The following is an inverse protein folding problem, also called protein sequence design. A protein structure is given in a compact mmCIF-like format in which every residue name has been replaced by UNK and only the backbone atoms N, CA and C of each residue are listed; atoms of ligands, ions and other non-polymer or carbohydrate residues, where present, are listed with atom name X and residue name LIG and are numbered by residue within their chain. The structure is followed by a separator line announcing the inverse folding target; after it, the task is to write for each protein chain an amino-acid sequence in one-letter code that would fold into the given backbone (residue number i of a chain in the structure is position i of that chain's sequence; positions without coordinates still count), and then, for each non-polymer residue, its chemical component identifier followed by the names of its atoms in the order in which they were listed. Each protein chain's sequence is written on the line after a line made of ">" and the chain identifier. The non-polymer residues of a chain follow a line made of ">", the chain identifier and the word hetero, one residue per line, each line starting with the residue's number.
data_IF_352379060109
#
_entry.id   IF_352379060109
#
_cell.length_a   1.000
_cell.length_b   1.000
_cell.length_c   1.000
_cell.angle_alpha   90.00
_cell.angle_beta   90.00
_cell.angle_gamma   90.00
#
_symmetry.space_group_name_H-M   'P 1'
#
loop_
_entity.id
_entity.type
_entity.pdbx_description
1 polymer ?
#
# COMPACT_ATOMS: atom_id res chain seq x y z
N UNK A 1 -40.38 6.45 38.05
CA UNK A 1 -40.92 5.96 37.05
C UNK A 1 -39.33 5.43 36.70
N UNK A 2 -39.08 4.25 36.58
CA UNK A 2 -37.82 3.37 36.14
C UNK A 2 -36.93 3.99 34.78
N UNK A 3 -35.33 3.97 35.36
CA UNK A 3 -34.68 4.09 34.74
C UNK A 3 -33.87 2.72 33.43
N UNK A 4 -33.97 2.70 32.71
CA UNK A 4 -33.38 1.04 32.15
C UNK A 4 -32.05 1.13 32.07
N UNK A 5 -31.26 0.65 32.94
CA UNK A 5 -29.45 0.30 32.64
C UNK A 5 -29.45 -0.69 31.47
N UNK A 6 -29.10 -0.51 30.35
CA UNK A 6 -28.50 -1.28 29.66
C UNK A 6 -27.08 -2.09 29.48
N UNK A 7 -26.72 -2.73 30.17
CA UNK A 7 -25.30 -3.51 30.31
C UNK A 7 -25.45 -4.32 28.98
N UNK A 8 -23.85 -3.46 28.40
CA UNK A 8 -23.81 -3.51 27.41
C UNK A 8 -22.42 -4.96 27.59
N UNK A 9 -22.65 -6.33 27.35
CA UNK A 9 -21.56 -7.35 27.22
C UNK A 9 -20.33 -6.83 26.39
N UNK A 10 -19.16 -6.83 26.35
CA UNK A 10 -18.12 -7.06 25.62
C UNK A 10 -18.08 -8.10 24.84
N UNK A 11 -17.53 -8.79 23.39
CA UNK A 11 -17.60 -10.01 22.71
C UNK A 11 -16.34 -10.17 23.37
N UNK A 12 -16.22 -11.74 23.56
CA UNK A 12 -15.28 -12.74 23.97
C UNK A 12 -14.22 -12.79 23.17
N UNK A 13 -12.98 -12.65 23.13
CA UNK A 13 -11.63 -13.17 22.34
C UNK A 13 -11.68 -14.11 21.91
N UNK A 14 -11.57 -14.65 20.30
CA UNK A 14 -11.37 -15.84 20.28
C UNK A 14 -9.87 -16.66 20.59
N UNK A 15 -9.17 -17.37 20.91
CA UNK A 15 -8.03 -18.26 20.63
C UNK A 15 -7.49 -18.03 19.37
N UNK A 16 -6.27 -17.51 18.83
CA UNK A 16 -5.55 -17.59 18.35
C UNK A 16 -4.64 -18.57 17.90
N UNK A 17 -4.85 -19.78 16.82
CA UNK A 17 -4.14 -21.03 16.54
C UNK A 17 -2.44 -20.39 16.36
N UNK A 18 -2.13 -20.87 16.86
CA UNK A 18 -0.26 -21.12 16.61
C UNK A 18 -0.33 -22.23 15.55
N UNK A 19 0.36 -22.03 14.09
CA UNK A 19 0.82 -22.95 13.41
C UNK A 19 2.35 -22.86 13.87
N UNK A 20 2.94 -24.03 14.61
CA UNK A 20 4.22 -24.40 14.90
C UNK A 20 4.91 -24.88 13.48
N UNK A 21 6.47 -24.22 13.24
CA UNK A 21 7.06 -23.90 12.67
C UNK A 21 8.55 -24.51 12.61
N UNK A 22 7.95 -25.43 13.73
CA UNK A 22 9.50 -26.26 14.07
C UNK A 22 9.28 -27.63 13.49
N UNK A 23 9.87 -27.99 12.32
CA UNK A 23 10.34 -29.11 11.52
C UNK A 23 10.49 -28.52 10.08
N UNK A 24 11.52 -27.90 9.84
CA UNK A 24 11.89 -28.05 8.52
C UNK A 24 13.46 -28.08 9.13
N UNK A 25 14.12 -29.09 9.09
CA UNK A 25 15.90 -29.59 8.64
C UNK A 25 16.28 -28.63 7.77
N UNK A 26 17.30 -28.18 7.52
CA UNK A 26 18.30 -27.62 6.56
C UNK A 26 18.47 -28.83 5.62
N UNK A 27 18.34 -28.58 4.74
CA UNK A 27 18.50 -30.06 3.50
C UNK A 27 19.67 -28.82 3.11
N UNK A 28 21.18 -29.13 2.94
CA UNK A 28 22.27 -28.75 2.62
C UNK A 28 22.13 -28.93 0.69
N UNK A 29 21.34 -28.31 -0.02
CA UNK A 29 22.01 -28.54 -1.60
C UNK A 29 23.08 -28.49 -1.79
N UNK A 30 24.05 -29.80 -2.31
CA UNK A 30 24.84 -29.82 -3.36
C UNK A 30 24.21 -30.18 -4.35
N UNK A 31 23.98 -29.13 -5.41
CA UNK A 31 23.33 -29.37 -6.70
C UNK A 31 24.78 -29.68 -7.36
N UNK A 32 25.18 -30.25 -7.82
CA UNK A 32 26.46 -30.81 -8.81
C UNK A 32 25.86 -29.95 -10.06
N UNK A 33 27.05 -29.46 -11.02
CA UNK A 33 26.85 -28.82 -12.18
C UNK A 33 26.31 -29.76 -13.32
N UNK A 34 26.19 -30.67 -13.28
CA UNK A 34 26.31 -31.41 -14.72
C UNK A 34 25.23 -32.64 -15.05
N UNK A 35 24.08 -32.16 -14.64
CA UNK A 35 23.08 -33.16 -14.42
C UNK A 35 21.34 -32.24 -15.17
N UNK A 36 21.70 -30.83 -15.82
CA UNK A 36 21.08 -30.37 -16.26
C UNK A 36 20.98 -30.06 -18.19
N UNK A 37 21.68 -31.66 -18.52
CA UNK A 37 22.06 -31.18 -20.21
C UNK A 37 21.34 -32.44 -21.18
N UNK A 38 20.08 -33.18 -20.38
CA UNK A 38 19.54 -34.53 -21.14
C UNK A 38 18.08 -34.16 -21.13
N UNK A 39 17.22 -33.00 -20.61
CA UNK A 39 16.16 -32.94 -20.76
C UNK A 39 15.23 -31.91 -21.29
N UNK A 40 15.58 -31.48 -21.92
CA UNK A 40 15.28 -30.41 -23.34
C UNK A 40 14.28 -30.49 -23.78
N UNK A 41 13.52 -31.82 -24.30
CA UNK A 41 12.94 -31.99 -25.85
C UNK A 41 11.51 -32.12 -25.37
N UNK A 42 10.89 -31.82 -24.54
CA UNK A 42 9.23 -32.02 -24.21
C UNK A 42 8.29 -31.04 -23.64
N UNK A 43 9.28 -29.73 -23.50
CA UNK A 43 8.14 -28.79 -22.46
C UNK A 43 8.22 -27.56 -23.59
N UNK A 44 8.38 -27.06 -24.70
CA UNK A 44 8.78 -26.28 -25.79
C UNK A 44 7.65 -25.38 -26.15
N UNK A 45 6.56 -25.35 -25.46
CA UNK A 45 5.72 -24.04 -25.46
C UNK A 45 5.57 -22.93 -24.06
N UNK A 46 6.36 -23.47 -23.31
CA UNK A 46 6.49 -22.07 -22.11
C UNK A 46 7.50 -21.13 -22.73
N UNK A 47 8.60 -22.03 -23.09
CA UNK A 47 9.98 -21.05 -23.49
C UNK A 47 9.50 -20.46 -24.02
N UNK A 48 8.81 -20.17 -25.10
CA UNK A 48 8.52 -18.84 -26.21
C UNK A 48 7.78 -17.67 -25.44
N UNK A 49 7.71 -17.69 -24.76
CA UNK A 49 6.84 -16.85 -23.55
C UNK A 49 7.65 -15.45 -23.05
N UNK A 50 8.75 -16.22 -22.59
CA UNK A 50 9.63 -15.74 -21.52
C UNK A 50 10.86 -14.95 -22.92
N UNK A 51 10.63 -13.66 -22.96
CA UNK A 51 11.93 -12.98 -23.87
C UNK A 51 13.28 -13.58 -23.80
N UNK A 52 14.18 -13.90 -24.19
CA UNK A 52 15.32 -14.18 -24.02
C UNK A 52 16.28 -12.86 -23.48
N UNK A 53 17.40 -13.11 -22.84
CA UNK A 53 18.22 -11.18 -23.22
C UNK A 53 18.04 -10.72 -23.81
N UNK A 54 18.34 -11.02 -24.85
CA UNK A 54 18.65 -10.08 -26.37
C UNK A 54 17.13 -8.94 -26.92
N UNK A 55 16.13 -10.11 -26.98
CA UNK A 55 14.88 -9.54 -26.75
C UNK A 55 14.21 -8.43 -25.53
N UNK A 56 14.86 -8.93 -23.97
CA UNK A 56 14.55 -8.02 -23.26
C UNK A 56 15.27 -6.19 -23.59
N UNK A 57 16.55 -6.42 -24.04
CA UNK A 57 17.26 -4.90 -24.42
C UNK A 57 16.58 -4.76 -25.42
N UNK A 58 16.22 -5.11 -26.53
CA UNK A 58 15.46 -4.59 -27.59
C UNK A 58 13.60 -4.38 -27.13
N UNK A 59 13.07 -4.70 -26.26
CA UNK A 59 12.00 -4.20 -25.46
C UNK A 59 12.71 -2.74 -24.87
N UNK A 60 13.22 -2.87 -24.53
CA UNK A 60 14.09 -1.67 -23.03
C UNK A 60 14.39 -0.32 -24.05
N UNK A 61 15.33 -0.92 -25.13
CA UNK A 61 15.28 0.68 -26.06
C UNK A 61 14.18 0.86 -27.03
N UNK A 62 13.12 -0.16 -27.61
CA UNK A 62 12.25 0.09 -28.03
C UNK A 62 11.02 0.84 -27.51
N UNK A 63 10.86 0.22 -26.26
CA UNK A 63 9.78 0.74 -25.22
C UNK A 63 10.58 1.49 -24.41
N UNK A 64 11.42 2.87 -24.17
CA UNK A 64 11.91 3.31 -23.28
C UNK A 64 10.27 4.04 -21.95
N UNK A 65 9.23 4.32 -22.42
CA UNK A 65 8.07 4.49 -21.63
C UNK A 65 7.75 3.24 -21.01
N UNK A 66 8.35 1.92 -21.55
CA UNK A 66 8.05 0.58 -20.48
C UNK A 66 8.77 0.24 -19.85
N UNK A 67 9.95 1.06 -19.00
CA UNK A 67 11.07 1.26 -18.39
C UNK A 67 10.86 2.13 -17.22
N UNK A 68 10.23 2.83 -17.52
CA UNK A 68 9.53 4.22 -16.62
C UNK A 68 8.91 3.73 -15.60
N UNK A 69 9.00 2.40 -14.74
CA UNK A 69 8.31 2.39 -13.48
C UNK A 69 10.04 2.40 -12.44
N UNK A 70 11.20 2.52 -12.43
CA UNK A 70 12.04 2.95 -11.68
C UNK A 70 11.61 4.32 -11.30
N UNK A 71 11.41 5.17 -12.61
CA UNK A 71 10.81 6.71 -12.27
C UNK A 71 9.99 7.20 -11.37
N UNK A 72 8.66 6.47 -11.76
CA UNK A 72 7.32 5.69 -11.33
C UNK A 72 7.70 5.36 -9.78
N UNK A 73 8.43 4.34 -8.93
CA UNK A 73 8.56 3.95 -8.12
C UNK A 73 9.34 5.31 -7.24
N UNK A 74 10.33 6.28 -7.91
CA UNK A 74 10.78 6.71 -7.15
C UNK A 74 9.52 7.96 -6.82
N UNK A 75 8.82 8.51 -7.94
CA UNK A 75 8.12 9.62 -7.47
C UNK A 75 6.86 9.02 -6.57
N UNK A 76 6.71 7.56 -6.42
CA UNK A 76 5.35 6.92 -5.72
C UNK A 76 6.59 7.25 -4.32
N UNK A 77 7.19 6.73 -3.71
CA UNK A 77 8.35 7.14 -2.60
C UNK A 77 7.73 8.89 -2.33
N UNK A 78 8.50 9.23 -2.98
CA UNK A 78 8.73 10.76 -2.62
C UNK A 78 7.01 11.71 -2.36
N UNK A 79 6.36 10.86 -2.96
CA UNK A 79 4.78 11.24 -2.84
C UNK A 79 4.23 10.64 -1.12
N UNK A 80 4.72 9.54 -0.89
CA UNK A 80 4.72 8.87 0.43
C UNK A 80 5.52 9.56 1.69
N UNK A 81 6.74 9.50 1.47
CA UNK A 81 7.06 10.56 2.03
C UNK A 81 6.00 12.28 2.24
N UNK A 82 6.14 12.53 1.06
CA UNK A 82 5.37 14.15 1.07
C UNK A 82 4.10 14.32 2.29
N UNK A 83 3.35 12.46 1.90
CA UNK A 83 2.02 12.65 2.86
C UNK A 83 2.04 12.41 4.17
N UNK A 84 3.08 11.38 4.49
CA UNK A 84 3.44 10.92 5.72
C UNK A 84 3.24 11.57 6.95
N UNK A 85 3.77 12.58 6.23
CA UNK A 85 3.91 14.34 7.41
C UNK A 85 5.22 13.75 8.58
N UNK A 86 5.99 12.83 8.24
CA UNK A 86 6.81 12.74 9.24
C UNK A 86 7.63 14.09 9.54
N UNK A 87 7.20 14.33 10.48
CA UNK A 87 7.75 15.26 11.21
C UNK A 87 9.92 15.31 11.08
N UNK A 88 10.52 16.31 10.21
CA UNK A 88 11.76 15.95 10.20
C UNK A 88 12.40 16.28 12.06
N UNK A 89 12.85 15.34 12.46
CA UNK A 89 12.78 15.68 13.78
C UNK A 89 14.46 16.08 13.70
N UNK A 90 14.10 17.62 13.78
CA UNK A 90 15.14 18.81 14.22
C UNK A 90 15.57 18.38 15.58
N UNK A 91 16.74 17.12 16.03
CA UNK A 91 17.09 16.99 17.19
C UNK A 91 18.63 18.16 16.91
N UNK A 92 17.97 19.64 17.70
CA UNK A 92 19.27 20.13 18.04
C UNK A 92 20.51 19.74 18.61
N UNK A 93 21.55 19.56 17.94
CA UNK A 93 23.09 19.35 18.81
C UNK A 93 22.72 19.78 20.00
N UNK A 94 23.29 18.86 21.30
CA UNK A 94 23.59 19.26 23.07
C UNK A 94 24.55 19.87 22.95
N UNK A 95 25.27 20.45 24.28
CA UNK A 95 25.85 21.12 24.46
C UNK A 95 27.53 20.09 24.18
N UNK A 96 26.72 18.92 24.35
CA UNK A 96 28.00 17.94 24.43
C UNK A 96 28.86 17.80 22.42
N UNK A 97 27.76 18.28 21.71
CA UNK A 97 28.25 18.03 20.55
C UNK A 97 28.84 18.57 19.77
N UNK A 98 29.16 20.17 20.67
CA UNK A 98 30.09 21.20 19.88
C UNK A 98 31.83 21.08 19.94
N UNK A 99 32.18 19.86 20.24
CA UNK A 99 33.34 19.40 21.13
C UNK A 99 34.30 18.93 19.62
N UNK A 100 34.32 19.32 18.97
CA UNK A 100 35.29 19.67 17.49
C UNK A 100 35.16 18.22 16.84
N UNK A 101 35.74 18.00 15.76
CA UNK A 101 36.22 17.15 14.60
C UNK A 101 37.09 16.26 15.94
N UNK A 102 36.80 15.09 16.05
CA UNK A 102 37.67 14.17 16.69
C UNK A 102 37.31 13.32 18.12
N UNK A 103 35.95 14.15 18.84
CA UNK A 103 35.79 13.48 20.23
C UNK A 103 34.43 12.13 19.43
N UNK A 104 34.57 11.44 19.67
CA UNK A 104 33.74 10.13 19.53
C UNK A 104 32.50 10.58 20.32
N UNK A 105 31.44 10.35 19.23
CA UNK A 105 30.12 10.39 20.21
C UNK A 105 29.90 9.27 21.43
N UNK A 106 28.98 9.92 22.14
CA UNK A 106 28.58 9.20 23.57
C UNK A 106 27.81 7.95 22.88
N UNK A 107 27.49 6.95 23.35
CA UNK A 107 27.31 5.34 23.00
C UNK A 107 25.21 5.66 23.10
N UNK A 108 25.43 6.36 24.09
CA UNK A 108 23.93 6.86 24.37
C UNK A 108 23.49 7.79 23.41
N UNK A 109 23.97 8.54 23.07
CA UNK A 109 23.78 9.54 22.20
C UNK A 109 23.29 8.91 20.58
N UNK A 110 24.32 8.00 20.32
CA UNK A 110 24.10 7.12 19.07
C UNK A 110 23.26 6.55 18.67
N UNK A 111 22.73 5.41 20.13
CA UNK A 111 21.76 4.80 20.58
C UNK A 111 20.01 5.78 20.20
N UNK A 112 19.98 6.96 20.72
CA UNK A 112 19.07 7.68 20.40
C UNK A 112 18.37 8.02 19.13
N UNK A 113 19.94 8.29 18.33
CA UNK A 113 19.65 8.37 16.73
C UNK A 113 19.09 7.79 15.95
N UNK A 114 20.03 6.42 16.50
CA UNK A 114 19.25 5.26 15.85
C UNK A 114 17.91 4.46 15.99
N UNK A 115 17.60 4.95 17.32
CA UNK A 115 15.84 4.70 17.76
C UNK A 115 15.14 5.14 17.39
N UNK A 116 15.61 7.12 16.68
CA UNK A 116 14.65 8.18 16.36
C UNK A 116 14.61 7.44 14.72
N UNK A 117 15.75 7.39 13.79
CA UNK A 117 15.57 6.84 12.89
C UNK A 117 14.87 5.12 12.43
N UNK A 118 15.05 4.62 12.85
CA UNK A 118 14.18 3.39 13.33
C UNK A 118 12.19 3.37 13.48
N UNK A 119 12.27 4.44 14.51
CA UNK A 119 10.82 5.16 14.60
C UNK A 119 10.38 5.30 13.40
N UNK A 120 11.11 6.57 12.79
CA UNK A 120 10.98 7.16 11.24
C UNK A 120 10.47 6.49 10.49
N UNK A 121 10.95 5.52 10.28
CA UNK A 121 11.16 4.03 9.18
C UNK A 121 9.82 3.13 9.49
N UNK A 122 9.60 3.07 10.32
CA UNK A 122 8.12 2.63 11.41
C UNK A 122 7.48 3.22 10.39
N UNK A 123 7.15 4.98 10.96
CA UNK A 123 5.87 5.30 10.75
C UNK A 123 5.87 5.53 8.93
N UNK A 124 7.18 5.65 8.01
CA UNK A 124 6.20 5.75 6.72
C UNK A 124 6.42 4.33 6.16
N UNK A 125 6.70 2.94 6.88
CA UNK A 125 6.12 1.87 6.48
C UNK A 125 4.96 1.69 6.69
N UNK A 126 4.28 2.08 8.08
CA UNK A 126 3.23 2.24 8.12
C UNK A 126 2.46 3.57 7.44
N UNK A 127 2.45 4.23 6.98
CA UNK A 127 1.81 5.42 6.31
C UNK A 127 1.81 4.44 4.97
N UNK A 128 3.25 3.95 4.40
CA UNK A 128 2.39 3.16 3.13
C UNK A 128 1.94 2.27 3.43
N UNK A 129 1.79 1.59 4.03
CA UNK A 129 0.46 0.35 4.68
C UNK A 129 -0.66 0.75 4.31
N UNK A 130 -1.36 2.03 4.74
CA UNK A 130 -2.49 3.08 5.08
C UNK A 130 -3.47 3.13 4.02
N UNK A 131 -2.16 3.15 2.69
CA UNK A 131 -2.63 3.76 1.47
C UNK A 131 -3.21 2.61 1.02
N UNK A 132 -4.41 2.95 0.30
CA UNK A 132 -5.31 1.80 -0.91
C UNK A 132 -3.97 1.75 -2.62
N UNK A 133 -3.42 2.31 -2.39
CA UNK A 133 -1.99 2.03 -3.39
C UNK A 133 -0.80 1.10 -3.40
N UNK A 134 -1.14 1.03 -1.97
CA UNK A 134 0.10 0.05 -1.26
C UNK A 134 0.34 -1.48 -1.80
N UNK A 135 -0.83 -2.06 -2.05
CA UNK A 135 -0.67 -3.26 -3.19
C UNK A 135 -0.62 -3.45 -4.49
N UNK A 136 -0.80 -2.27 -4.93
CA UNK A 136 -0.48 -1.80 -6.42
C UNK A 136 0.95 -1.67 -6.69
N UNK A 137 1.16 -2.06 -8.11
CA UNK A 137 2.68 -1.72 -8.48
C UNK A 137 2.77 -0.47 -8.78
N UNK A 138 1.57 -0.56 -10.33
CA UNK A 138 1.65 0.84 -10.90
C UNK A 138 0.84 1.87 -11.01
N UNK A 139 0.24 2.01 -9.47
CA UNK A 139 -1.01 3.08 -9.12
C UNK A 139 -0.38 3.93 -8.34
N UNK A 140 -0.43 5.36 -8.57
CA UNK A 140 -0.19 5.76 -7.59
C UNK A 140 -1.82 6.85 -7.53
N UNK A 141 -2.54 6.66 -5.91
CA UNK A 141 -3.65 7.22 -5.81
C UNK A 141 -4.10 8.26 -5.01
N UNK A 142 -4.52 9.48 -4.94
CA UNK A 142 -4.62 10.93 -4.49
C UNK A 142 -5.40 10.05 -3.40
N UNK A 143 -5.54 10.42 -2.08
CA UNK A 143 -6.27 10.32 -1.01
C UNK A 143 -6.92 11.36 -0.55
N UNK A 144 -6.27 13.33 -1.29
CA UNK A 144 -7.00 13.95 -0.48
C UNK A 144 -8.21 14.43 -1.07
N UNK A 145 -9.07 14.81 -0.47
CA UNK A 145 -10.81 15.28 -0.67
C UNK A 145 -10.81 16.25 -1.48
N UNK A 146 -11.57 15.90 -2.58
CA UNK A 146 -11.43 17.04 -3.14
C UNK A 146 -12.99 18.32 -2.64
N UNK A 147 -12.37 19.09 -1.97
CA UNK A 147 -13.41 20.46 -1.40
C UNK A 147 -14.58 21.10 -2.06
N UNK A 148 -14.52 21.24 -3.41
CA UNK A 148 -15.08 21.60 -4.45
C UNK A 148 -16.40 20.11 -5.00
N UNK A 149 -15.75 19.14 -4.90
CA UNK A 149 -16.85 18.08 -5.17
C UNK A 149 -17.34 17.87 -4.04
N UNK A 150 -16.97 17.90 -2.45
CA UNK A 150 -17.94 17.84 -1.68
C UNK A 150 -19.16 18.54 -1.23
N UNK A 151 -19.57 19.82 -2.14
CA UNK A 151 -20.75 20.33 -2.26
C UNK A 151 -21.79 19.78 -2.36
N UNK A 152 -21.31 18.78 -3.87
CA UNK A 152 -22.28 18.42 -4.12
C UNK A 152 -22.49 17.08 -3.81
N UNK A 153 -22.12 16.25 -2.93
CA UNK A 153 -22.28 15.47 -2.46
C UNK A 153 -23.32 15.28 -1.58
N UNK A 154 -24.02 14.22 -0.91
CA UNK A 154 -24.62 14.51 0.25
C UNK A 154 -24.23 14.51 1.27
N UNK A 155 -24.30 15.05 2.28
CA UNK A 155 -24.15 15.28 3.63
C UNK A 155 -24.23 14.06 4.57
N UNK A 156 -25.39 13.58 4.52
CA UNK A 156 -26.17 12.74 5.63
C UNK A 156 -27.35 12.02 4.66
N UNK A 157 -27.41 10.73 4.85
CA UNK A 157 -28.76 9.83 4.18
C UNK A 157 -29.94 10.45 4.40
N UNK A 158 -30.90 10.89 3.42
CA UNK A 158 -32.03 11.11 3.61
C UNK A 158 -33.06 10.39 4.05
N UNK A 159 -34.29 10.71 5.00
CA UNK A 159 -35.20 10.30 5.39
C UNK A 159 -35.75 9.48 3.63
N UNK A 160 -36.48 8.60 3.96
CA UNK A 160 -36.46 7.36 4.39
C UNK A 160 -35.32 6.18 4.67
N UNK A 161 -34.33 6.60 3.78
CA UNK A 161 -33.30 5.42 3.98
C UNK A 161 -32.69 5.17 5.01
N UNK A 162 -32.25 3.73 5.00
CA UNK A 162 -31.56 3.39 6.12
C UNK A 162 -29.70 3.31 6.10
N UNK A 163 -29.41 3.14 4.80
CA UNK A 163 -28.21 2.68 4.66
C UNK A 163 -27.76 3.81 3.41
N UNK A 164 -26.37 4.40 3.35
CA UNK A 164 -25.88 5.16 2.42
C UNK A 164 -26.14 4.28 1.11
N UNK A 165 -25.95 2.92 0.77
CA UNK A 165 -25.93 2.10 -0.21
C UNK A 165 -27.55 2.03 -0.73
N UNK A 166 -28.43 2.28 0.31
CA UNK A 166 -29.96 1.85 -0.53
C UNK A 166 -30.14 3.34 -1.04
N UNK A 167 -29.78 4.26 -0.61
CA UNK A 167 -30.07 5.87 -1.39
C UNK A 167 -29.18 5.61 -2.54
N UNK A 168 -27.70 5.55 -2.71
CA UNK A 168 -27.55 5.77 -4.03
C UNK A 168 -27.51 4.51 -4.75
N UNK A 169 -28.01 3.53 -3.94
CA UNK A 169 -28.29 2.61 -5.25
C UNK A 169 -30.29 2.80 -5.83
N UNK A 170 -30.82 3.92 -5.01
CA UNK A 170 -32.02 4.34 -5.38
C UNK A 170 -31.72 5.41 -7.03
N UNK A 171 -30.63 6.51 -6.44
CA UNK A 171 -30.75 7.09 -7.50
C UNK A 171 -29.88 7.09 -8.58
N UNK A 172 -29.36 5.51 -8.90
CA UNK A 172 -28.45 5.43 -9.78
C UNK A 172 -28.80 5.49 -11.31
N UNK A 173 -30.29 5.48 -11.29
CA UNK A 173 -30.48 5.43 -12.75
C UNK A 173 -31.19 6.86 -12.93
N UNK A 174 -30.77 7.47 -13.91
CA UNK A 174 -31.26 8.84 -14.40
C UNK A 174 -32.59 8.82 -14.71
N UNK A 175 -33.73 9.87 -14.74
CA UNK A 175 -35.12 9.97 -14.91
C UNK A 175 -35.15 10.74 -16.33
N UNK A 176 -34.22 11.41 -17.25
CA UNK A 176 -34.04 12.47 -17.65
C UNK A 176 -34.78 11.60 -18.84
N UNK A 177 -35.25 12.31 -20.14
CA UNK A 177 -36.02 11.58 -21.82
C UNK A 177 -34.57 11.07 -22.24
N UNK A 178 -33.57 12.09 -21.94
CA UNK A 178 -32.14 11.81 -22.99
C UNK A 178 -31.52 10.39 -22.84
N UNK A 179 -32.00 9.90 -21.23
CA UNK A 179 -31.22 8.67 -21.10
C UNK A 179 -32.23 7.37 -21.11
N UNK A 180 -33.63 7.71 -21.17
CA UNK A 180 -34.28 6.37 -20.98
C UNK A 180 -35.31 6.58 -22.38
N UNK A 181 -36.06 5.42 -22.87
CA UNK A 181 -36.69 5.19 -23.61
C UNK A 181 -38.10 6.02 -23.75
N UNK A 182 -38.90 6.56 -24.78
CA UNK A 182 -40.01 6.98 -24.51
C UNK A 182 -41.46 6.23 -23.88
N UNK A 183 -40.99 5.22 -23.57
CA UNK A 183 -41.61 3.87 -22.94
C UNK A 183 -41.42 4.25 -21.31
N UNK A 184 -40.00 3.63 -20.98
CA UNK A 184 -39.85 3.89 -19.85
C UNK A 184 -39.81 5.01 -18.93
N UNK A 185 -39.61 6.28 -20.10
CA UNK A 185 -39.69 7.66 -19.53
C UNK A 185 -41.31 8.09 -18.97
N UNK A 186 -42.17 7.67 -19.97
CA UNK A 186 -43.28 7.47 -19.60
C UNK A 186 -44.00 7.05 -18.29
N UNK A 187 -43.99 6.44 -17.79
CA UNK A 187 -44.44 5.21 -16.74
C UNK A 187 -44.11 6.42 -15.66
#
# INVERSE_FOLDING_TARGET
>A
LHKPTSAFKKPKSRPKTRFDTSLVAPMENKMDADACKSLVDLTTGASLLIPTASQQSLVEEAFPESVEISEFASEKQALVEAEAGVAEETEMPGWGDWSGLGVKPNRRQEQRKRTAKEARQEQLEKAADRRKDAALRNVIISEKRDKKAAKFTVAAVPFPFKSREQFERSMRNPLGVEWNTTESHAQ
#
